data_IF_162954368918
#
_entry.id   IF_162954368918
#
_cell.length_a   1.000
_cell.length_b   1.000
_cell.length_c   1.000
_cell.angle_alpha   90.00
_cell.angle_beta   90.00
_cell.angle_gamma   90.00
#
_symmetry.space_group_name_H-M   'P 1'
#
loop_
_entity.id
_entity.type
_entity.pdbx_description
1 polymer ?
#
# COMPACT_ATOMS: atom_id res chain seq x y z
N UNK A 1 13.63 -6.02 -15.90
CA UNK A 1 13.44 -5.36 -14.75
C UNK A 1 14.48 -4.61 -14.19
N UNK A 2 14.70 -3.51 -13.41
CA UNK A 2 15.75 -2.51 -13.23
C UNK A 2 15.59 -2.03 -11.87
N UNK A 3 16.31 -2.66 -10.97
CA UNK A 3 16.05 -2.51 -9.66
C UNK A 3 16.35 -1.32 -9.31
N UNK A 4 17.56 -0.40 -9.65
CA UNK A 4 18.41 0.95 -9.70
C UNK A 4 17.82 1.45 -10.87
N UNK A 5 18.18 2.99 -10.71
CA UNK A 5 18.08 3.83 -11.69
C UNK A 5 19.38 4.52 -11.56
N UNK A 6 20.62 5.22 -12.45
CA UNK A 6 21.87 5.63 -12.04
C UNK A 6 21.51 6.94 -12.91
N UNK A 7 21.43 8.25 -11.99
CA UNK A 7 21.07 9.34 -12.30
C UNK A 7 22.36 10.40 -11.66
N UNK A 8 23.22 10.85 -12.61
CA UNK A 8 23.90 11.61 -12.34
C UNK A 8 25.14 10.92 -11.33
N UNK A 9 25.20 9.67 -11.19
CA UNK A 9 26.04 9.46 -10.43
C UNK A 9 25.69 8.75 -9.09
N UNK A 10 24.37 8.70 -8.50
CA UNK A 10 23.53 8.46 -8.12
C UNK A 10 22.67 7.37 -8.38
N UNK A 11 22.53 6.20 -7.84
CA UNK A 11 21.95 5.08 -7.53
C UNK A 11 20.83 5.14 -6.56
N UNK A 12 19.72 5.14 -7.53
CA UNK A 12 18.40 5.57 -6.81
C UNK A 12 17.96 4.04 -6.97
N UNK A 13 17.27 3.31 -6.19
CA UNK A 13 16.61 2.59 -6.02
C UNK A 13 14.82 2.53 -6.25
N UNK A 14 14.58 1.86 -7.86
CA UNK A 14 13.60 2.06 -8.44
C UNK A 14 12.16 1.88 -7.40
N UNK A 15 12.26 0.67 -6.26
CA UNK A 15 10.93 1.06 -5.46
C UNK A 15 10.74 1.98 -5.21
N UNK A 16 11.80 2.58 -4.04
CA UNK A 16 11.83 3.59 -3.50
C UNK A 16 11.46 4.89 -4.36
N UNK A 17 11.55 5.01 -5.43
CA UNK A 17 10.89 5.85 -6.33
C UNK A 17 8.94 5.95 -6.36
N UNK A 18 9.11 4.70 -6.61
CA UNK A 18 7.56 4.24 -6.78
C UNK A 18 6.77 4.26 -5.17
N UNK A 19 7.64 4.10 -4.12
CA UNK A 19 6.86 4.50 -3.22
C UNK A 19 6.71 6.01 -2.84
N UNK A 20 7.66 6.87 -3.23
CA UNK A 20 7.51 8.34 -3.34
C UNK A 20 6.35 8.98 -4.16
N UNK A 21 6.65 8.43 -5.80
CA UNK A 21 5.10 8.50 -6.43
C UNK A 21 3.75 8.35 -5.73
N UNK A 22 4.11 7.30 -5.17
CA UNK A 22 2.55 6.78 -4.52
C UNK A 22 1.98 8.27 -3.71
N UNK A 23 3.18 8.68 -2.70
CA UNK A 23 2.38 9.34 -1.78
C UNK A 23 2.25 11.24 -2.78
N UNK A 24 2.66 11.26 -3.45
CA UNK A 24 2.77 12.58 -4.62
C UNK A 24 1.11 12.23 -5.66
N UNK A 25 1.22 11.10 -5.83
CA UNK A 25 -0.04 10.76 -6.36
C UNK A 25 -1.32 10.96 -5.48
N UNK A 26 -1.35 10.13 -4.43
CA UNK A 26 -2.32 10.11 -3.45
C UNK A 26 -2.37 11.80 -3.08
N UNK A 27 -1.53 12.09 -2.52
CA UNK A 27 -1.95 14.14 -2.66
C UNK A 27 -2.36 14.64 -3.04
N UNK A 28 -2.05 14.42 -4.60
CA UNK A 28 -2.73 15.09 -5.74
C UNK A 28 -4.32 14.44 -5.93
N UNK A 29 -4.54 13.41 -5.59
CA UNK A 29 -6.01 13.01 -5.42
C UNK A 29 -6.57 13.66 -4.15
N UNK A 30 -6.35 13.80 -3.11
CA UNK A 30 -6.81 14.24 -1.89
C UNK A 30 -6.99 15.29 -1.80
N UNK A 31 -5.95 16.43 -2.79
CA UNK A 31 -5.72 17.80 -2.65
C UNK A 31 -6.85 18.19 -3.64
N UNK A 32 -7.44 17.56 -5.01
CA UNK A 32 -8.51 17.74 -6.09
C UNK A 32 -9.80 17.17 -4.75
N UNK A 33 -10.11 16.06 -4.16
CA UNK A 33 -11.36 15.77 -3.11
C UNK A 33 -11.22 16.81 -2.56
N UNK A 34 -10.33 17.46 -1.58
CA UNK A 34 -10.44 18.60 -0.70
C UNK A 34 -11.27 19.53 -0.90
N UNK A 35 -10.76 20.44 -2.48
CA UNK A 35 -11.10 21.06 -3.20
C UNK A 35 -12.81 21.14 -3.82
N UNK A 36 -13.29 20.08 -4.20
CA UNK A 36 -14.81 19.38 -4.33
C UNK A 36 -15.35 19.70 -3.13
N UNK A 37 -14.70 19.46 -2.10
CA UNK A 37 -15.57 19.61 -0.92
C UNK A 37 -15.55 20.78 -0.25
N UNK A 38 -14.81 21.88 -0.58
CA UNK A 38 -14.98 23.10 -0.12
C UNK A 38 -13.80 23.30 1.32
N UNK A 39 -13.02 22.60 0.77
CA UNK A 39 -11.91 22.64 2.21
C UNK A 39 -10.40 22.64 1.73
N UNK A 40 -9.57 23.60 2.31
CA UNK A 40 -8.39 23.63 2.28
C UNK A 40 -7.56 22.80 1.33
N UNK A 41 -7.38 23.08 0.26
CA UNK A 41 -5.94 22.33 -0.52
C UNK A 41 -4.92 22.01 0.33
N UNK A 42 -4.34 22.11 1.37
CA UNK A 42 -3.16 22.87 1.85
C UNK A 42 -2.87 21.39 3.09
N UNK A 43 -4.49 20.87 3.49
CA UNK A 43 -4.84 20.02 4.26
C UNK A 43 -3.99 18.68 3.19
N UNK A 44 -4.02 18.32 2.21
CA UNK A 44 -3.21 17.21 1.87
C UNK A 44 -1.91 17.08 1.81
N UNK A 45 -1.49 18.51 1.76
CA UNK A 45 0.21 18.33 2.66
C UNK A 45 0.86 17.94 3.46
N UNK A 46 -0.53 18.39 4.25
CA UNK A 46 -0.73 18.54 6.21
C UNK A 46 -0.95 16.80 6.25
N UNK A 47 -1.52 16.16 5.39
CA UNK A 47 -1.94 14.71 5.57
C UNK A 47 -0.73 13.81 5.09
N UNK A 48 -0.14 14.08 3.91
CA UNK A 48 0.88 13.32 3.69
C UNK A 48 1.99 13.55 4.23
N UNK A 49 2.38 14.80 5.01
CA UNK A 49 3.26 15.19 5.81
C UNK A 49 3.15 13.87 7.25
N UNK A 50 2.10 14.04 7.67
CA UNK A 50 1.71 13.19 8.63
C UNK A 50 1.62 11.82 8.23
N UNK A 51 1.00 11.18 7.04
CA UNK A 51 1.12 10.07 6.83
C UNK A 51 2.89 9.47 6.89
N UNK A 52 3.56 10.49 6.73
CA UNK A 52 5.06 10.10 5.81
C UNK A 52 5.72 9.91 7.37
N UNK A 53 5.33 11.24 7.88
CA UNK A 53 6.39 11.45 9.38
C UNK A 53 5.85 10.01 10.29
N UNK A 54 4.34 9.78 10.78
CA UNK A 54 4.03 8.86 11.53
C UNK A 54 4.26 7.36 11.15
N UNK A 55 4.35 7.03 9.60
CA UNK A 55 4.79 6.06 9.08
C UNK A 55 6.15 5.63 9.43
N UNK A 56 7.28 6.77 8.98
CA UNK A 56 8.41 6.31 9.76
C UNK A 56 8.78 6.01 11.19
N UNK A 57 8.20 7.04 12.10
CA UNK A 57 8.38 6.86 13.07
C UNK A 57 7.41 5.45 13.72
N UNK A 58 6.39 4.74 12.97
CA UNK A 58 5.80 3.48 13.56
C UNK A 58 6.70 1.90 12.58
N UNK A 59 7.26 2.49 11.60
CA UNK A 59 8.15 1.49 10.62
C UNK A 59 9.55 1.71 12.30
N UNK A 60 9.76 2.22 12.49
CA UNK A 60 11.19 2.23 13.52
C UNK A 60 10.81 1.75 14.78
N UNK A 61 9.62 2.43 15.06
CA UNK A 61 9.13 2.06 16.28
C UNK A 61 8.87 0.45 16.29
N UNK A 62 7.99 -0.01 15.56
CA UNK A 62 8.12 -1.38 15.43
C UNK A 62 9.54 -2.41 15.09
N UNK A 63 9.88 -2.30 14.62
CA UNK A 63 11.23 -2.22 14.33
C UNK A 63 12.34 -2.59 15.63
N UNK A 64 12.40 -1.35 15.98
CA UNK A 64 13.14 -1.48 17.64
C UNK A 64 12.47 -2.64 18.82
N UNK A 65 11.35 -2.32 19.18
CA UNK A 65 10.69 -3.26 19.19
C UNK A 65 10.77 -4.69 19.26
N UNK A 66 10.53 -4.90 18.15
CA UNK A 66 11.25 -6.53 17.71
C UNK A 66 12.40 -7.17 17.69
N UNK A 67 13.31 -6.02 17.76
CA UNK A 67 14.54 -6.55 17.88
C UNK A 67 15.34 -6.13 19.29
N UNK A 68 14.39 -5.85 20.65
CA UNK A 68 14.52 -5.73 21.51
C UNK A 68 16.16 -4.70 21.72
N UNK A 69 15.94 -4.02 20.36
CA UNK A 69 16.98 -2.77 20.64
C UNK A 69 16.88 -1.33 21.89
N UNK A 70 17.93 -0.93 22.46
CA UNK A 70 18.02 0.10 23.70
C UNK A 70 17.46 1.25 22.88
N UNK A 71 16.74 2.12 23.40
CA UNK A 71 16.07 3.40 22.69
C UNK A 71 17.38 4.65 22.38
N UNK A 72 18.25 4.39 21.68
CA UNK A 72 19.56 5.12 21.83
C UNK A 72 18.99 6.36 20.67
N UNK A 73 19.63 7.50 20.34
CA UNK A 73 19.36 8.61 19.28
C UNK A 73 19.96 7.56 18.44
N UNK A 74 21.40 7.05 18.24
CA UNK A 74 21.23 6.43 16.82
C UNK A 74 20.64 5.03 16.60
N UNK A 75 20.19 4.17 17.52
CA UNK A 75 19.17 3.22 17.38
C UNK A 75 17.85 3.97 16.65
N UNK A 76 17.53 4.78 17.26
CA UNK A 76 16.47 5.77 16.62
C UNK A 76 16.26 6.47 14.92
N UNK A 77 17.92 6.91 15.06
CA UNK A 77 17.79 7.82 13.43
C UNK A 77 18.57 6.74 12.78
N UNK A 78 18.80 5.17 12.87
CA UNK A 78 19.81 4.30 12.08
C UNK A 78 18.73 4.24 11.01
N UNK A 79 19.14 4.12 10.09
CA UNK A 79 18.85 3.97 8.53
C UNK A 79 18.29 2.98 8.11
N UNK A 80 18.66 1.74 8.73
CA UNK A 80 18.17 -0.06 8.29
C UNK A 80 17.20 -0.54 9.31
N UNK A 81 16.39 -1.21 8.95
CA UNK A 81 15.22 -1.82 9.90
C UNK A 81 14.21 -0.88 9.65
N UNK A 82 13.22 -1.09 8.58
CA UNK A 82 12.10 0.05 8.91
C UNK A 82 10.99 -1.89 8.62
N UNK A 83 10.01 -1.64 9.38
CA UNK A 83 9.15 -2.64 9.31
C UNK A 83 7.33 -1.97 8.43
N UNK A 84 6.86 -2.83 7.36
CA UNK A 84 5.73 -2.02 6.87
C UNK A 84 4.86 -1.73 8.17
N UNK A 85 4.77 -3.10 8.35
CA UNK A 85 3.13 -2.96 8.95
C UNK A 85 3.07 -1.81 10.46
N UNK A 86 4.00 -1.57 11.25
CA UNK A 86 4.63 -0.52 12.04
C UNK A 86 4.67 1.11 11.24
N UNK A 87 4.88 1.07 9.79
CA UNK A 87 4.59 1.69 8.79
C UNK A 87 3.42 2.51 8.74
N UNK A 88 2.34 1.67 8.13
CA UNK A 88 1.04 1.64 8.22
C UNK A 88 0.31 1.73 9.62
N UNK A 89 0.38 1.35 10.56
CA UNK A 89 0.12 1.72 11.91
C UNK A 89 0.44 3.06 12.14
N UNK A 90 1.52 3.43 12.26
CA UNK A 90 2.17 4.75 12.88
C UNK A 90 1.16 5.72 11.53
N UNK A 91 1.65 5.65 10.39
CA UNK A 91 0.89 6.41 8.95
C UNK A 91 -0.82 6.81 9.47
N UNK A 92 -1.57 5.74 9.41
CA UNK A 92 -2.91 5.67 9.71
C UNK A 92 -3.08 6.50 11.04
N UNK A 93 -2.28 6.16 12.42
CA UNK A 93 -2.81 7.00 13.30
C UNK A 93 -2.07 8.18 13.37
N UNK A 94 -1.19 8.76 12.84
CA UNK A 94 -0.92 9.76 12.50
C UNK A 94 -2.27 11.17 11.86
N UNK A 95 -2.26 10.42 10.54
CA UNK A 95 -3.28 10.87 9.78
C UNK A 95 -4.76 10.97 11.08
N UNK A 96 -5.36 9.89 11.68
CA UNK A 96 -6.47 10.02 12.49
C UNK A 96 -6.50 11.20 13.28
N UNK A 97 -5.20 11.29 14.18
CA UNK A 97 -4.91 12.45 15.12
C UNK A 97 -4.52 13.79 14.51
N UNK A 98 -4.06 13.74 13.07
CA UNK A 98 -4.14 15.02 12.61
C UNK A 98 -5.68 15.59 12.41
N UNK A 99 -6.90 14.81 11.95
CA UNK A 99 -7.98 14.80 11.40
C UNK A 99 -8.82 14.89 12.81
N UNK A 100 -8.48 14.72 13.63
CA UNK A 100 -9.04 14.85 15.14
C UNK A 100 -8.34 16.45 15.45
N UNK A 101 -7.76 16.52 15.25
CA UNK A 101 -7.36 17.84 15.40
C UNK A 101 -7.44 19.20 14.49
N UNK A 102 -8.07 19.18 13.29
CA UNK A 102 -8.57 19.65 12.46
C UNK A 102 -10.13 19.76 12.49
N UNK A 103 -10.64 18.92 13.34
CA UNK A 103 -12.30 18.52 13.27
C UNK A 103 -12.42 18.25 12.01
N UNK A 104 -11.61 17.14 11.10
CA UNK A 104 -11.93 16.48 10.07
C UNK A 104 -12.13 14.62 9.94
N UNK A 105 -12.20 14.81 11.27
CA UNK A 105 -12.17 13.02 11.52
C UNK A 105 -13.90 12.42 11.12
N UNK A 106 -14.18 12.61 10.32
CA UNK A 106 -15.79 12.05 9.43
C UNK A 106 -15.38 11.00 8.42
N UNK A 107 -16.81 10.40 8.37
CA UNK A 107 -16.56 9.37 6.98
C UNK A 107 -16.30 10.30 5.75
N UNK A 108 -16.41 11.10 5.55
CA UNK A 108 -15.60 11.76 3.90
C UNK A 108 -13.91 11.48 3.84
N UNK A 109 -13.53 11.35 5.12
CA UNK A 109 -12.31 11.69 5.08
C UNK A 109 -11.74 9.90 5.24
N UNK A 110 -12.41 8.76 5.77
CA UNK A 110 -12.43 7.73 4.61
C UNK A 110 -12.40 7.18 3.49
N UNK A 111 -13.95 7.90 3.09
CA UNK A 111 -14.07 7.98 1.45
C UNK A 111 -13.06 8.34 0.80
N UNK A 112 -12.26 9.33 1.43
CA UNK A 112 -11.21 9.80 0.51
C UNK A 112 -10.36 8.78 0.54
N UNK A 113 -10.34 8.38 1.67
CA UNK A 113 -8.60 7.28 1.78
C UNK A 113 -8.90 6.01 0.81
N UNK A 114 -10.13 5.50 0.28
CA UNK A 114 -10.75 4.38 -0.22
C UNK A 114 -9.71 4.38 -1.65
N UNK A 115 -10.26 5.25 -2.21
CA UNK A 115 -9.61 5.30 -4.03
C UNK A 115 -7.98 5.73 -4.02
N UNK A 116 -7.65 6.53 -2.95
CA UNK A 116 -6.41 6.77 -2.72
C UNK A 116 -5.63 5.91 -2.30
N UNK A 117 -6.06 4.79 -1.18
CA UNK A 117 -5.58 3.47 -0.63
C UNK A 117 -5.34 2.49 -1.91
N UNK A 118 -6.56 2.15 -3.17
CA UNK A 118 -6.34 1.54 -4.15
C UNK A 118 -5.10 2.09 -5.21
N UNK A 119 -5.45 3.21 -5.72
CA UNK A 119 -4.11 3.96 -6.66
C UNK A 119 -2.60 3.90 -5.60
N UNK A 120 -2.71 3.86 -4.69
CA UNK A 120 -1.40 3.66 -4.07
C UNK A 120 -1.18 2.25 -3.94
N UNK A 121 -1.72 1.82 -3.60
CA UNK A 121 -1.50 0.17 -3.85
C UNK A 121 -0.77 -0.82 -5.28
N UNK A 122 -1.62 -0.15 -6.15
CA UNK A 122 -1.81 0.05 -7.75
C UNK A 122 0.16 0.51 -8.03
N UNK A 123 0.29 1.41 -7.77
CA UNK A 123 1.21 2.44 -7.86
C UNK A 123 2.28 1.32 -7.21
N UNK A 124 2.30 0.96 -6.12
CA UNK A 124 3.50 0.10 -4.83
C UNK A 124 3.65 -1.16 -6.43
N UNK A 125 2.81 -1.59 -6.48
CA UNK A 125 2.97 -2.70 -7.37
C UNK A 125 3.37 -3.05 -9.01
N UNK A 126 3.66 -1.77 -8.65
CA UNK A 126 4.23 -1.29 -10.19
C UNK A 126 5.82 -1.36 -9.68
N UNK A 127 5.97 -0.72 -8.70
CA UNK A 127 7.38 -0.63 -7.91
C UNK A 127 8.35 -2.22 -7.99
N UNK A 128 6.98 -2.85 -7.40
CA UNK A 128 7.61 -4.43 -7.06
C UNK A 128 7.71 -5.08 -8.53
N UNK A 129 6.96 -4.69 -9.91
CA UNK A 129 6.90 -5.09 -10.89
C UNK A 129 8.65 -4.91 -11.49
N UNK A 130 8.71 -3.34 -11.60
CA UNK A 130 9.88 -2.98 -12.24
C UNK A 130 11.14 -3.25 -11.33
N UNK A 131 11.37 -3.32 -9.93
CA UNK A 131 12.52 -3.69 -9.13
C UNK A 131 12.57 -5.29 -8.85
N UNK A 132 11.58 -5.79 -9.34
CA UNK A 132 11.91 -7.14 -9.50
C UNK A 132 11.99 -7.90 -7.85
N UNK A 133 11.47 -7.59 -6.63
CA UNK A 133 11.63 -7.61 -5.36
C UNK A 133 11.65 -8.86 -4.67
N UNK A 134 10.41 -10.32 -5.24
CA UNK A 134 10.47 -11.06 -5.59
C UNK A 134 8.68 -11.53 -4.95
N UNK A 135 8.21 -10.19 -5.13
CA UNK A 135 6.68 -10.36 -5.04
C UNK A 135 5.84 -11.03 -6.03
N UNK A 136 6.62 -11.52 -7.56
CA UNK A 136 6.08 -12.31 -7.89
C UNK A 136 5.70 -13.72 -7.24
N UNK A 137 4.25 -14.74 -8.65
CA UNK A 137 3.97 -15.60 -7.86
C UNK A 137 4.52 -17.23 -7.70
N UNK A 138 3.91 -18.51 -8.10
CA UNK A 138 4.18 -19.36 -8.22
C UNK A 138 5.12 -19.80 -9.69
N UNK A 139 6.04 -20.86 -9.56
CA UNK A 139 6.27 -20.91 -11.11
C UNK A 139 5.36 -20.97 -11.60
N UNK A 140 5.23 -20.75 -12.82
CA UNK A 140 4.34 -20.97 -14.49
C UNK A 140 4.38 -20.75 -15.77
N UNK A 141 4.26 -21.49 -16.60
CA UNK A 141 4.78 -21.04 -17.93
C UNK A 141 3.87 -20.99 -19.21
N UNK A 142 2.37 -20.16 -18.66
CA UNK A 142 1.96 -19.55 -19.18
C UNK A 142 1.56 -18.72 -20.19
N UNK A 143 1.17 -18.51 -21.16
CA UNK A 143 1.19 -17.62 -22.04
C UNK A 143 1.77 -15.61 -21.83
N UNK A 144 1.72 -15.39 -20.57
CA UNK A 144 2.18 -14.56 -20.32
C UNK A 144 3.11 -14.48 -19.20
N UNK A 145 3.52 -15.84 -18.80
CA UNK A 145 4.51 -15.70 -17.71
C UNK A 145 5.71 -14.97 -17.84
N UNK A 146 6.37 -14.80 -16.79
CA UNK A 146 7.79 -13.81 -16.82
C UNK A 146 8.80 -14.35 -16.28
N UNK A 147 9.93 -14.42 -16.52
CA UNK A 147 11.31 -14.18 -15.92
C UNK A 147 11.97 -13.35 -15.08
N UNK A 148 12.04 -13.03 -14.17
CA UNK A 148 13.08 -12.14 -13.38
C UNK A 148 14.75 -12.17 -13.09
N UNK A 149 15.20 -12.27 -13.95
CA UNK A 149 16.64 -12.83 -14.09
C UNK A 149 17.30 -11.81 -13.76
N UNK A 150 16.82 -10.47 -13.19
CA UNK A 150 18.26 -9.40 -12.77
C UNK A 150 17.22 -8.39 -12.05
N UNK A 151 15.99 -9.01 -11.17
CA UNK A 151 15.19 -8.19 -10.28
C UNK A 151 16.21 -8.09 -9.40
N UNK A 152 15.67 -8.00 -7.86
CA UNK A 152 16.30 -7.44 -6.47
C UNK A 152 16.47 -9.07 -6.10
N UNK A 153 14.98 -9.63 -6.11
CA UNK A 153 15.00 -11.25 -5.79
C UNK A 153 14.76 -11.96 -6.71
N UNK A 154 16.32 -12.57 -7.83
CA UNK A 154 16.09 -13.01 -9.30
C UNK A 154 15.27 -14.50 -9.03
N UNK A 155 14.63 -14.68 -10.40
CA UNK A 155 14.16 -16.03 -10.37
C UNK A 155 15.42 -16.46 -10.96
N UNK A 156 15.09 -18.33 -11.00
CA UNK A 156 16.40 -18.96 -11.87
C UNK A 156 16.49 -18.98 -12.77
N UNK A 157 17.26 -19.08 -13.22
CA UNK A 157 17.28 -19.25 -15.12
C UNK A 157 16.38 -20.34 -15.79
N UNK A 158 16.19 -19.70 -16.63
CA UNK A 158 14.71 -20.64 -17.59
C UNK A 158 13.42 -20.41 -16.77
N UNK A 159 13.34 -20.21 -15.50
CA UNK A 159 12.39 -19.96 -14.73
C UNK A 159 11.44 -19.41 -14.80
N UNK A 160 10.19 -19.33 -15.13
CA UNK A 160 8.99 -18.37 -15.52
C UNK A 160 7.98 -18.81 -14.25
N UNK A 161 7.16 -17.56 -13.64
CA UNK A 161 6.57 -17.42 -12.85
C UNK A 161 5.10 -16.71 -12.97
N UNK A 162 4.27 -16.42 -12.35
CA UNK A 162 3.01 -15.78 -12.52
C UNK A 162 3.46 -14.12 -11.93
N UNK A 163 3.37 -13.16 -13.45
CA UNK A 163 3.65 -11.44 -12.82
C UNK A 163 2.37 -11.05 -11.72
N UNK A 164 2.14 -11.72 -10.80
CA UNK A 164 1.13 -11.10 -10.02
C UNK A 164 1.08 -9.76 -9.56
N UNK A 165 2.61 -8.68 -9.43
CA UNK A 165 2.24 -7.17 -9.36
C UNK A 165 1.91 -7.02 -10.51
N UNK A 166 1.39 -7.31 -11.92
CA UNK A 166 0.79 -6.63 -12.81
C UNK A 166 -0.82 -7.01 -12.74
N UNK A 167 -1.40 -8.33 -12.16
CA UNK A 167 -2.14 -8.41 -11.69
C UNK A 167 -3.13 -7.32 -11.09
N UNK A 168 -2.36 -7.67 -9.63
CA UNK A 168 -2.76 -6.60 -8.66
C UNK A 168 -2.86 -4.89 -8.85
N UNK A 169 -1.63 -4.45 -9.87
CA UNK A 169 -1.92 -3.62 -10.47
C UNK A 169 -2.89 -2.81 -11.31
N UNK A 170 -3.43 -4.06 -12.17
CA UNK A 170 -4.51 -3.80 -12.99
C UNK A 170 -6.07 -3.40 -12.01
N UNK A 171 -6.20 -4.81 -11.59
CA UNK A 171 -7.30 -4.82 -10.44
C UNK A 171 -6.89 -3.59 -9.97
N UNK A 172 -6.28 -3.54 -9.03
CA UNK A 172 -6.05 -2.28 -7.88
C UNK A 172 -6.28 -0.46 -8.59
N UNK A 173 -5.56 -0.62 -9.83
CA UNK A 173 -5.90 0.39 -10.79
C UNK A 173 -7.33 0.89 -11.31
N UNK A 174 -7.84 -0.22 -11.56
CA UNK A 174 -9.21 -0.35 -11.93
C UNK A 174 -10.17 0.28 -10.78
N UNK A 175 -10.00 -0.50 -9.46
CA UNK A 175 -10.85 0.05 -8.47
C UNK A 175 -10.08 1.18 -8.01
N UNK A 176 -9.42 1.71 -7.82
CA UNK A 176 -9.07 2.78 -7.83
C UNK A 176 -10.19 3.74 -8.57
N UNK A 177 -10.49 3.43 -9.98
CA UNK A 177 -10.87 4.77 -10.76
C UNK A 177 -12.09 4.79 -10.77
N UNK A 178 -12.77 3.33 -10.65
CA UNK A 178 -14.33 3.35 -10.20
C UNK A 178 -14.68 3.79 -8.55
N UNK A 179 -14.04 3.62 -7.79
CA UNK A 179 -14.00 4.03 -6.30
C UNK A 179 -14.44 6.19 -6.46
N UNK A 180 -13.46 6.15 -7.63
CA UNK A 180 -13.44 8.12 -7.67
C UNK A 180 -14.53 8.43 -8.46
N UNK A 181 -14.82 7.67 -9.61
CA UNK A 181 -15.80 8.04 -10.17
C UNK A 181 -17.62 7.57 -9.14
N UNK A 182 -17.41 6.99 -8.13
CA UNK A 182 -18.52 6.71 -7.36
C UNK A 182 -18.81 8.24 -6.04
N UNK A 183 -17.67 8.32 -6.01
CA UNK A 183 -17.21 9.48 -5.08
C UNK A 183 -18.66 10.71 -4.16
N UNK A 184 -19.43 10.91 -5.39
CA UNK A 184 -20.50 11.78 -5.62
C UNK A 184 -21.79 11.00 -5.28
N UNK A 185 -21.45 9.48 -5.66
CA UNK A 185 -22.69 8.71 -5.75
C UNK A 185 -23.72 7.84 -5.22
N UNK A 186 -22.36 7.60 -3.61
CA UNK A 186 -22.96 7.05 -3.14
C UNK A 186 -23.28 7.68 -1.25
N UNK A 187 -23.67 6.84 -0.53
CA UNK A 187 -23.51 7.23 0.72
C UNK A 187 -21.97 7.32 1.62
N UNK A 188 -22.01 8.61 2.31
CA UNK A 188 -20.47 8.62 3.01
C UNK A 188 -20.44 7.80 3.74
N UNK A 189 -19.12 6.82 3.94
CA UNK A 189 -18.82 5.75 4.29
C UNK A 189 -18.35 4.53 3.22
N UNK A 190 -19.31 4.78 2.37
CA UNK A 190 -19.44 3.17 1.49
C UNK A 190 -18.52 3.17 0.78
N UNK A 191 -17.56 4.47 0.32
CA UNK A 191 -16.58 4.03 -0.07
C UNK A 191 -15.52 3.18 -0.13
N UNK A 192 -14.99 3.62 1.45
CA UNK A 192 -14.41 3.27 2.48
C UNK A 192 -14.68 1.71 2.30
N UNK A 193 -16.02 1.75 2.75
CA UNK A 193 -16.32 0.27 2.94
C UNK A 193 -15.93 -0.80 1.83
N UNK A 194 -16.20 -0.43 0.13
CA UNK A 194 -16.32 -1.28 -0.86
C UNK A 194 -14.77 -0.95 -0.94
N UNK A 195 -14.04 0.01 -0.81
CA UNK A 195 -12.61 -0.79 -0.59
C UNK A 195 -12.03 -1.08 0.14
N UNK A 196 -12.45 -1.79 1.37
CA UNK A 196 -12.08 -2.73 2.40
C UNK A 196 -12.63 -4.13 2.42
N UNK A 197 -13.66 -4.21 1.41
CA UNK A 197 -14.20 -5.64 0.78
C UNK A 197 -13.31 -5.91 -0.49
N UNK A 198 -13.00 -5.20 -1.28
CA UNK A 198 -12.42 -5.17 -2.55
C UNK A 198 -11.11 -6.02 -2.42
N UNK A 199 -10.47 -4.62 -1.75
CA UNK A 199 -9.03 -5.04 -1.65
C UNK A 199 -8.51 -6.58 -0.78
N UNK A 200 -9.28 -6.44 0.05
CA UNK A 200 -9.70 -8.09 0.99
C UNK A 200 -10.03 -8.90 -0.10
N UNK A 201 -10.89 -9.35 -0.38
CA UNK A 201 -11.22 -10.14 -1.89
C UNK A 201 -9.63 -10.24 -3.27
N UNK A 202 -9.31 -9.18 -3.44
CA UNK A 202 -8.58 -9.07 -4.12
C UNK A 202 -7.21 -9.76 -3.44
N UNK A 203 -6.65 -9.21 -2.32
CA UNK A 203 -5.18 -9.83 -1.52
C UNK A 203 -5.82 -11.30 -1.18
N UNK A 204 -6.89 -12.27 -0.70
CA UNK A 204 -7.17 -13.08 -0.51
C UNK A 204 -7.15 -14.38 -1.73
N UNK A 205 -7.77 -13.74 -2.68
CA UNK A 205 -7.34 -14.35 -4.15
C UNK A 205 -6.40 -14.30 -4.66
N UNK A 206 -5.32 -13.28 -5.46
CA UNK A 206 -4.19 -13.61 -5.67
C UNK A 206 -3.32 -14.35 -4.93
N UNK A 207 -3.47 -14.41 -3.24
CA UNK A 207 -2.52 -14.87 -2.26
C UNK A 207 -2.20 -16.66 -2.83
N UNK A 208 -3.02 -17.26 -3.41
CA UNK A 208 -3.17 -18.79 -3.53
C UNK A 208 -2.10 -18.87 -4.93
N UNK A 209 -1.79 -18.10 -5.23
CA UNK A 209 -0.81 -17.75 -6.87
C UNK A 209 0.46 -17.19 -6.37
N UNK A 210 0.68 -16.70 -5.03
CA UNK A 210 1.80 -16.33 -4.32
C UNK A 210 2.92 -17.55 -3.57
N UNK A 211 3.49 -16.98 -3.20
CA UNK A 211 4.72 -18.19 -2.54
C UNK A 211 4.79 -18.29 -1.00
N UNK A 212 3.73 -17.57 -0.57
CA UNK A 212 3.66 -16.99 1.07
C UNK A 212 3.82 -18.56 1.80
N UNK A 213 4.12 -18.68 2.48
CA UNK A 213 3.83 -19.46 3.34
C UNK A 213 2.82 -19.40 4.65
N UNK A 214 2.22 -20.97 4.95
CA UNK A 214 0.85 -20.94 5.22
C UNK A 214 1.51 -20.90 6.85
N UNK A 215 0.65 -19.89 7.53
CA UNK A 215 1.27 -19.53 8.86
C UNK A 215 -0.13 -20.18 10.05
N UNK A 216 -1.56 -20.62 9.62
CA UNK A 216 -3.00 -21.00 10.36
C UNK A 216 -3.73 -21.63 9.43
N UNK A 217 -4.59 -22.22 9.90
CA UNK A 217 -5.86 -22.75 9.19
C UNK A 217 -5.73 -23.17 7.55
N UNK A 218 -4.31 -23.45 7.69
CA UNK A 218 -4.12 -23.82 5.62
C UNK A 218 -4.16 -22.23 5.03
N UNK A 219 -3.83 -20.94 5.78
CA UNK A 219 -3.84 -20.19 4.83
C UNK A 219 -2.60 -19.39 5.55
N UNK A 220 -2.25 -18.23 4.63
CA UNK A 220 -0.84 -17.40 5.24
C UNK A 220 -1.38 -16.49 5.81
N UNK A 221 -0.55 -15.65 6.37
CA UNK A 221 -0.77 -14.42 7.24
C UNK A 221 -1.87 -13.12 6.41
N UNK A 222 -1.13 -12.89 4.89
CA UNK A 222 -1.86 -11.96 4.50
C UNK A 222 -3.43 -12.50 3.79
N UNK A 223 -3.48 -14.01 3.55
CA UNK A 223 -5.13 -14.21 3.78
C UNK A 223 -6.00 -13.96 4.93
N UNK A 224 -5.19 -14.19 5.74
CA UNK A 224 -6.14 -14.00 7.53
C UNK A 224 -6.29 -12.52 7.80
N UNK A 225 -5.11 -11.51 7.06
CA UNK A 225 -5.86 -10.04 7.06
C UNK A 225 -6.38 -9.50 6.19
N UNK A 226 -6.15 -10.38 4.65
CA UNK A 226 -6.82 -9.91 4.02
C UNK A 226 -8.90 -10.39 4.43
N UNK A 227 -9.36 -11.21 5.04
CA UNK A 227 -10.26 -12.06 5.24
C UNK A 227 -11.11 -11.20 6.07
N UNK A 228 -10.24 -10.51 7.20
CA UNK A 228 -10.53 -9.67 8.31
C UNK A 228 -10.93 -8.58 7.48
N UNK A 229 -10.09 -7.56 6.66
CA UNK A 229 -10.94 -6.33 5.70
C UNK A 229 -11.97 -6.57 5.18
N UNK A 230 -12.06 -7.83 4.53
CA UNK A 230 -13.26 -8.19 4.30
C UNK A 230 -14.51 -8.33 4.96
N UNK A 231 -14.49 -8.71 5.89
CA UNK A 231 -15.57 -9.02 7.22
C UNK A 231 -15.72 -7.50 7.53
N UNK A 232 -14.84 -6.75 8.03
CA UNK A 232 -15.13 -5.41 8.62
C UNK A 232 -15.23 -4.77 7.91
N UNK A 233 -14.98 -4.51 5.97
CA UNK A 233 -15.86 -3.88 5.13
C UNK A 233 -17.08 -4.03 4.84
N UNK A 234 -17.64 -5.63 4.59
CA UNK A 234 -19.00 -6.11 4.33
C UNK A 234 -19.78 -5.75 6.03
N UNK A 235 -19.25 -6.21 6.42
CA UNK A 235 -20.09 -5.52 8.16
C UNK A 235 -20.47 -3.61 8.06
N UNK A 236 -19.16 -2.80 7.97
CA UNK A 236 -19.94 -1.80 7.66
C UNK A 236 -20.79 -1.06 6.47
N UNK A 237 -20.48 -2.20 5.07
CA UNK A 237 -21.91 -2.14 4.40
C UNK A 237 -23.01 -2.71 4.72
N UNK A 238 -23.46 -2.96 5.96
CA UNK A 238 -24.86 -3.50 6.29
C UNK A 238 -25.25 -2.33 7.27
N UNK A 239 -24.41 -1.76 8.55
CA UNK A 239 -24.83 -0.99 9.06
C UNK A 239 -25.15 0.34 8.15
#
# INVERSE_FOLDING_TARGET
MQPEINVLGLSIKTFGLFFALNFVAWGALVGRRLRELGKPVDWAYEMVAAALVGGLIGARGYWLIQNHEPLSVGSVLGGSGLIWYGGLLGGVVAVLLWARWRGFLTLALFDMAGPGLALGYAIGRIGCQVSGDGDYGRAWDGPWAMGYPHGTVPTAPGVTVHPTPIYETLVMGLVAYVLWQLRDRVRPGVLFALYLVIAGAERFLIEFIRRNDVVALGLTAAQLESLSLFVVGAVWLVL
#
